data_IF_334590350094
#
_entry.id   IF_334590350094
#
_cell.length_a   1.000
_cell.length_b   1.000
_cell.length_c   1.000
_cell.angle_alpha   90.00
_cell.angle_beta   90.00
_cell.angle_gamma   90.00
#
_symmetry.space_group_name_H-M   'P 1'
#
loop_
_entity.id
_entity.type
_entity.pdbx_description
1 polymer ?
#
# COMPACT_ATOMS: atom_id res chain seq x y z
N UNK A 1 -3.64 -1.92 15.07
CA UNK A 1 -2.31 -3.28 14.37
C UNK A 1 -3.36 -3.51 13.65
N UNK A 2 -4.56 -4.84 13.88
CA UNK A 2 -6.19 -5.29 13.38
C UNK A 2 -6.25 -4.38 12.49
N UNK A 3 -7.00 -3.50 12.98
CA UNK A 3 -7.61 -2.47 12.21
C UNK A 3 -6.57 -1.94 10.53
N UNK A 4 -5.76 -1.44 10.71
CA UNK A 4 -4.51 -0.96 9.83
C UNK A 4 -4.31 -2.09 8.72
N UNK A 5 -3.72 -3.57 9.63
CA UNK A 5 -3.96 -4.34 8.61
C UNK A 5 -5.39 -4.74 7.87
N UNK A 6 -6.68 -4.90 8.18
CA UNK A 6 -7.66 -4.42 7.52
C UNK A 6 -8.16 -3.62 6.37
N UNK A 7 -7.43 -2.63 7.10
CA UNK A 7 -7.89 -2.05 5.65
C UNK A 7 -6.57 -1.80 4.57
N UNK A 8 -5.30 -2.49 5.06
CA UNK A 8 -3.99 -3.16 3.94
C UNK A 8 -4.43 -3.91 3.24
N UNK A 9 -5.58 -4.85 3.43
CA UNK A 9 -5.95 -5.85 2.94
C UNK A 9 -7.24 -5.50 1.82
N UNK A 10 -8.09 -4.26 2.91
CA UNK A 10 -9.05 -4.32 1.92
C UNK A 10 -8.71 -3.49 0.59
N UNK A 11 -7.58 -2.41 0.92
CA UNK A 11 -7.08 -2.03 -0.20
C UNK A 11 -5.76 -2.63 -1.12
N UNK A 12 -5.46 -3.71 -0.92
CA UNK A 12 -5.06 -4.43 -1.84
C UNK A 12 -5.74 -5.29 -2.49
N UNK A 13 -6.78 -5.99 -1.95
CA UNK A 13 -7.84 -6.73 -3.04
C UNK A 13 -8.11 -5.19 -3.73
N UNK A 14 -8.83 -4.15 -3.60
CA UNK A 14 -9.53 -3.42 -4.42
C UNK A 14 -8.18 -2.95 -5.93
N UNK A 15 -7.56 -2.52 -4.84
CA UNK A 15 -6.27 -2.45 -6.16
C UNK A 15 -5.88 -3.08 -7.27
N UNK A 16 -5.90 -4.43 -6.58
CA UNK A 16 -5.45 -6.02 -7.38
C UNK A 16 -6.76 -6.09 -8.55
N UNK A 17 -7.75 -5.79 -8.13
CA UNK A 17 -9.09 -6.00 -8.76
C UNK A 17 -8.97 -4.74 -10.42
N UNK A 18 -8.76 -4.02 -9.87
CA UNK A 18 -8.26 -2.65 -11.33
C UNK A 18 -7.84 -3.46 -12.66
N UNK A 19 -8.79 -3.32 -13.78
CA UNK A 19 -8.43 -3.32 -14.71
C UNK A 19 -8.42 -2.55 -16.01
N UNK A 20 -7.44 -1.08 -15.55
CA UNK A 20 -6.70 0.10 -16.57
C UNK A 20 -6.01 -0.47 -17.10
N UNK A 21 -4.72 -1.07 -16.96
CA UNK A 21 -3.96 -1.34 -17.12
C UNK A 21 -3.50 -3.50 -17.67
N UNK A 22 -2.94 -3.71 -18.57
CA UNK A 22 -2.77 -4.88 -18.62
C UNK A 22 -1.56 -5.31 -18.23
N UNK A 23 -1.31 -6.51 -17.16
CA UNK A 23 -0.21 -6.73 -16.47
C UNK A 23 0.14 -8.24 -17.57
N UNK A 24 0.94 -8.19 -17.81
CA UNK A 24 1.24 -9.48 -18.98
C UNK A 24 2.20 -10.57 -17.53
N UNK A 25 2.69 -10.27 -17.08
CA UNK A 25 3.31 -11.11 -16.16
C UNK A 25 3.33 -11.28 -14.56
N UNK A 26 1.79 -10.45 -14.25
CA UNK A 26 1.77 -10.51 -13.10
C UNK A 26 2.64 -9.73 -12.19
N UNK A 27 3.72 -9.49 -12.28
CA UNK A 27 4.24 -8.81 -11.71
C UNK A 27 3.55 -7.42 -10.81
N UNK A 28 3.32 -6.66 -11.60
CA UNK A 28 2.99 -5.30 -10.85
C UNK A 28 1.66 -5.58 -10.25
N UNK A 29 0.80 -6.15 -10.30
CA UNK A 29 0.01 -6.51 -9.18
C UNK A 29 0.20 -6.92 -8.07
N UNK A 30 0.82 -8.47 -8.48
CA UNK A 30 1.19 -9.17 -7.29
C UNK A 30 2.35 -7.67 -6.24
N UNK A 31 2.53 -7.70 -6.69
CA UNK A 31 3.71 -6.51 -5.92
C UNK A 31 3.08 -5.63 -5.23
N UNK A 32 1.75 -4.85 -5.82
CA UNK A 32 0.62 -4.51 -4.68
C UNK A 32 0.53 -4.73 -3.20
N UNK A 33 0.67 -4.06 -2.20
CA UNK A 33 0.91 -4.63 -0.96
C UNK A 33 0.94 -3.33 0.11
N UNK A 34 1.08 -3.62 1.58
CA UNK A 34 1.17 -2.18 2.87
C UNK A 34 2.14 -2.46 3.40
N UNK A 35 2.16 -2.01 4.26
CA UNK A 35 3.28 -2.01 5.37
C UNK A 35 2.76 -0.97 6.67
N UNK A 36 2.91 -1.63 8.16
CA UNK A 36 2.54 -1.08 9.01
C UNK A 36 3.60 -0.47 9.66
N UNK A 37 3.92 1.08 10.29
CA UNK A 37 4.86 1.45 11.44
C UNK A 37 4.65 1.45 12.39
N UNK A 38 5.07 1.72 13.57
CA UNK A 38 4.48 2.48 14.41
C UNK A 38 5.83 3.63 14.97
N UNK A 39 5.92 4.77 15.44
CA UNK A 39 7.05 5.36 15.61
C UNK A 39 8.21 5.01 14.67
N UNK A 40 7.71 5.57 13.74
CA UNK A 40 9.05 5.14 12.60
C UNK A 40 9.72 3.80 12.15
N UNK A 41 9.17 2.69 12.89
CA UNK A 41 9.67 1.72 12.78
C UNK A 41 8.65 0.69 12.66
N UNK A 42 8.99 0.11 11.26
CA UNK A 42 8.19 -1.44 10.35
C UNK A 42 7.82 -2.67 11.48
N UNK A 43 6.29 -2.66 11.54
CA UNK A 43 5.68 -3.44 12.73
C UNK A 43 5.18 -4.86 11.63
N UNK A 44 4.64 -4.39 10.74
CA UNK A 44 4.23 -5.49 10.22
C UNK A 44 4.28 -5.50 8.00
N UNK A 45 4.33 -6.17 7.49
CA UNK A 45 4.03 -5.91 6.00
C UNK A 45 3.32 -7.16 5.75
N UNK A 46 2.61 -6.64 4.28
CA UNK A 46 2.39 -7.33 3.02
C UNK A 46 2.23 -7.45 1.59
N UNK A 47 3.67 -7.90 1.46
CA UNK A 47 4.20 -7.54 0.45
C UNK A 47 4.15 -8.79 -0.50
N UNK A 48 3.66 -9.12 -1.62
CA UNK A 48 3.85 -10.08 -1.93
C UNK A 48 4.91 -10.37 -3.20
N UNK A 49 5.35 -11.05 -3.96
CA UNK A 49 6.10 -11.10 -5.05
C UNK A 49 7.69 -11.26 -4.83
N UNK A 50 8.71 -10.82 -5.75
CA UNK A 50 9.98 -11.40 -5.68
C UNK A 50 10.59 -10.58 -4.80
N UNK A 51 12.14 -10.89 -4.20
CA UNK A 51 12.82 -10.41 -3.33
C UNK A 51 13.35 -8.40 -3.73
N UNK A 52 13.33 -8.19 -5.11
CA UNK A 52 13.53 -7.24 -5.87
C UNK A 52 12.75 -6.12 -4.89
N UNK A 53 11.05 -6.43 -5.37
CA UNK A 53 10.22 -5.57 -5.06
C UNK A 53 10.21 -5.55 -3.79
N UNK A 54 10.24 -6.59 -3.18
CA UNK A 54 9.64 -6.22 -1.40
C UNK A 54 11.23 -5.66 -1.22
N UNK A 55 12.35 -5.23 -1.38
CA UNK A 55 13.40 -4.45 -0.57
C UNK A 55 13.14 -3.51 -1.29
N UNK A 56 12.58 -3.20 -2.35
CA UNK A 56 12.12 -1.79 -3.17
C UNK A 56 10.95 -0.96 -2.31
N UNK A 57 10.26 -1.77 -1.96
CA UNK A 57 8.86 -1.15 -1.36
C UNK A 57 9.19 -0.93 0.13
N UNK A 58 10.54 -1.54 0.91
CA UNK A 58 11.39 -1.39 2.03
C UNK A 58 11.74 0.22 2.18
N UNK A 59 12.34 0.40 0.84
CA UNK A 59 13.40 1.21 0.75
C UNK A 59 12.25 2.74 1.09
N UNK A 60 11.23 2.50 -0.26
CA UNK A 60 10.57 3.73 0.22
C UNK A 60 9.68 3.57 1.19
N UNK A 61 9.17 2.69 1.81
CA UNK A 61 8.99 3.20 3.62
C UNK A 61 9.25 3.81 4.34
N UNK A 62 10.71 3.00 4.40
CA UNK A 62 11.71 3.81 5.48
C UNK A 62 12.13 5.62 4.65
N UNK A 63 12.05 5.71 3.76
CA UNK A 63 11.74 7.31 3.26
C UNK A 63 10.26 7.88 3.81
N UNK A 64 9.32 7.04 3.71
CA UNK A 64 8.25 7.89 4.41
C UNK A 64 8.17 8.18 5.64
N UNK A 65 8.96 7.04 6.04
CA UNK A 65 8.61 7.41 7.65
C UNK A 65 9.83 8.11 8.18
N UNK A 66 10.61 8.65 7.87
CA UNK A 66 11.61 9.86 8.09
C UNK A 66 11.31 10.89 8.28
N UNK A 67 10.20 11.74 7.69
CA UNK A 67 9.05 12.10 7.88
C UNK A 67 7.65 12.00 8.80
N UNK A 68 7.42 10.53 8.62
CA UNK A 68 6.27 10.31 9.08
C UNK A 68 7.04 9.88 10.30
N UNK A 69 7.29 10.08 11.44
CA UNK A 69 7.84 8.97 12.44
C UNK A 69 7.16 8.80 13.77
N UNK A 70 5.34 9.16 13.77
CA UNK A 70 4.96 9.26 15.24
C UNK A 70 3.81 8.60 14.70
N UNK A 71 3.39 7.83 15.49
CA UNK A 71 2.27 6.89 15.84
C UNK A 71 1.97 6.00 15.14
N UNK A 72 1.09 5.67 14.39
CA UNK A 72 0.80 4.66 13.51
C UNK A 72 0.53 5.08 12.05
N UNK A 73 1.41 4.24 11.10
CA UNK A 73 1.17 5.00 9.89
C UNK A 73 1.35 3.64 9.39
N UNK A 74 -0.18 3.62 7.84
CA UNK A 74 -0.39 2.94 7.01
C UNK A 74 0.14 3.18 5.87
N UNK A 75 1.38 2.55 5.19
CA UNK A 75 1.76 3.01 4.02
C UNK A 75 1.09 1.87 2.64
N UNK A 76 0.68 2.44 1.76
CA UNK A 76 0.52 1.11 0.96
C UNK A 76 1.21 1.88 -0.36
N UNK A 77 2.14 0.86 -1.11
CA UNK A 77 2.41 0.72 -1.90
C UNK A 77 2.36 -0.63 -3.36
N UNK A 78 2.72 -0.32 -4.40
CA UNK A 78 3.49 -0.93 -5.81
C UNK A 78 4.75 -1.31 -5.86
N UNK A 79 5.24 -2.44 -5.43
CA UNK A 79 6.62 -2.21 -5.08
C UNK A 79 7.21 -2.81 -6.78
N UNK A 80 7.01 -2.53 -8.26
CA UNK A 80 7.35 -2.27 -9.00
C UNK A 80 7.82 -0.74 -9.56
N UNK A 81 9.27 -0.33 -9.89
CA UNK A 81 9.91 0.42 -9.96
C UNK A 81 9.20 1.10 -11.24
N UNK A 82 8.22 0.49 -12.11
CA UNK A 82 8.03 1.79 -13.29
C UNK A 82 6.27 1.82 -13.32
N UNK A 83 5.51 1.37 -11.90
CA UNK A 83 4.29 1.50 -11.84
C UNK A 83 3.67 3.29 -11.88
N UNK A 84 4.79 3.91 -11.21
CA UNK A 84 4.67 5.48 -11.49
C UNK A 84 4.73 5.48 -13.18
N UNK A 85 5.23 5.07 -13.95
CA UNK A 85 5.36 4.94 -15.33
C UNK A 85 4.03 4.59 -16.02
N UNK A 86 3.17 3.23 -15.61
CA UNK A 86 2.05 3.30 -15.53
C UNK A 86 1.02 4.38 -15.37
N UNK A 87 0.95 4.62 -13.93
CA UNK A 87 0.12 5.61 -13.54
C UNK A 87 -0.08 7.32 -14.39
N UNK A 88 1.37 7.54 -14.98
CA UNK A 88 1.54 8.59 -15.53
C UNK A 88 0.86 8.66 -17.12
N UNK A 89 0.92 7.02 -17.60
CA UNK A 89 -0.22 7.25 -19.02
C UNK A 89 -1.44 6.87 -18.78
N UNK A 90 -1.90 7.74 -17.23
CA UNK A 90 -2.93 7.43 -17.28
C UNK A 90 -3.85 6.20 -16.92
N UNK A 91 -3.12 5.34 -16.31
CA UNK A 91 -3.56 3.78 -15.58
C UNK A 91 -3.71 3.92 -14.06
N UNK A 92 -4.50 3.31 -13.66
CA UNK A 92 -4.89 3.56 -12.29
C UNK A 92 -3.93 1.89 -11.60
N UNK A 93 -3.09 1.65 -10.80
CA UNK A 93 -2.10 0.96 -10.72
C UNK A 93 -2.85 0.71 -8.93
N UNK A 94 -2.67 1.85 -8.57
CA UNK A 94 -3.38 2.48 -7.05
C UNK A 94 -3.60 3.03 -6.41
N UNK A 95 -3.89 4.40 -7.69
CA UNK A 95 -4.35 5.99 -6.71
C UNK A 95 -5.71 5.68 -6.68
N UNK A 96 -6.61 4.97 -6.89
CA UNK A 96 -8.11 5.37 -6.90
C UNK A 96 -8.14 4.13 -5.76
N UNK A 97 -7.37 2.90 -5.29
CA UNK A 97 -7.82 2.56 -3.94
C UNK A 97 -8.02 3.67 -3.41
N UNK A 98 -7.04 4.52 -2.96
CA UNK A 98 -6.92 5.32 -1.69
C UNK A 98 -8.08 5.82 -1.10
N UNK A 99 -9.19 6.61 -1.80
CA UNK A 99 -10.07 6.88 -1.09
C UNK A 99 -11.00 5.92 -0.60
N UNK A 100 -10.99 4.76 -0.91
CA UNK A 100 -11.98 3.87 -0.36
C UNK A 100 -11.26 3.16 1.06
N UNK A 101 -10.09 3.22 1.21
CA UNK A 101 -8.93 2.94 1.88
C UNK A 101 -9.31 4.00 3.23
N UNK A 102 -8.96 5.31 2.77
CA UNK A 102 -9.25 6.30 3.39
C UNK A 102 -10.63 6.57 4.29
N UNK A 103 -11.77 6.14 3.74
CA UNK A 103 -13.00 5.96 4.05
C UNK A 103 -13.34 4.94 4.92
N UNK A 104 -12.58 3.53 5.22
CA UNK A 104 -12.67 2.86 6.04
C UNK A 104 -11.96 3.00 7.18
N UNK A 105 -10.85 3.61 7.02
CA UNK A 105 -10.06 3.94 8.17
C UNK A 105 -10.78 4.81 8.96
N UNK A 106 -11.28 5.98 8.32
CA UNK A 106 -11.86 6.64 9.03
C UNK A 106 -13.31 6.53 9.98
N UNK A 107 -13.95 5.53 9.54
CA UNK A 107 -15.00 4.74 10.04
C UNK A 107 -15.10 3.93 11.00
N UNK A 108 -13.44 3.15 10.87
CA UNK A 108 -13.38 2.54 11.84
C UNK A 108 -12.49 3.35 13.16
N UNK A 109 -11.96 3.81 13.14
CA UNK A 109 -11.01 4.86 13.98
C UNK A 109 -12.49 5.08 15.04
N UNK A 110 -13.71 5.80 14.36
CA UNK A 110 -14.58 6.51 14.92
C UNK A 110 -15.44 4.93 15.66
N UNK A 111 -15.62 4.24 14.63
CA UNK A 111 -16.35 2.57 15.16
C UNK A 111 -15.63 1.78 16.85
N UNK A 112 -14.69 2.47 16.64
CA UNK A 112 -13.51 1.83 17.94
C UNK A 112 -12.91 2.55 19.10
N UNK A 113 -13.60 4.34 18.83
CA UNK A 113 -13.54 5.33 19.35
C UNK A 113 -11.58 5.49 19.42
N UNK A 114 -11.30 5.33 18.93
CA UNK A 114 -9.56 5.37 18.75
C UNK A 114 -9.10 6.86 18.76
#
# INVERSE_FOLDING_TARGET
IWTLAMVGENFVNDARNIKTYKDQTGNLRSSIGYIIARDGNIIQENIEGKAEGRAQAKEIANEVLRENNKGFVLIVVAGMEYAAAVESKGYDVITGSVPAAKALLKLKIKEYSL
#
